data_IF_351031172491
#
_entry.id   IF_351031172491
#
_cell.length_a   1.000
_cell.length_b   1.000
_cell.length_c   1.000
_cell.angle_alpha   90.00
_cell.angle_beta   90.00
_cell.angle_gamma   90.00
#
_symmetry.space_group_name_H-M   'P 1'
#
loop_
_entity.id
_entity.type
_entity.pdbx_description
1 polymer ?
#
# COMPACT_ATOMS: atom_id res chain seq x y z
N UNK A 1 30.34 -24.98 32.41
CA UNK A 1 29.29 -24.87 31.48
C UNK A 1 27.86 -24.30 32.07
N UNK A 2 27.37 -23.00 32.12
CA UNK A 2 26.36 -22.49 32.02
C UNK A 2 25.77 -21.98 31.12
N UNK A 3 24.35 -22.34 30.50
CA UNK A 3 23.73 -22.08 29.48
C UNK A 3 22.98 -20.47 29.79
N UNK A 4 23.77 -19.70 29.04
CA UNK A 4 22.80 -18.50 28.15
C UNK A 4 21.48 -18.97 28.02
N UNK A 5 20.17 -18.55 28.96
CA UNK A 5 18.87 -18.46 28.06
C UNK A 5 19.03 -17.17 27.56
N UNK A 6 18.90 -17.05 26.48
CA UNK A 6 18.34 -16.07 25.56
C UNK A 6 16.54 -15.94 25.16
N UNK A 7 16.48 -14.83 26.23
CA UNK A 7 14.66 -14.92 25.97
C UNK A 7 14.64 -14.29 24.66
N UNK A 8 13.75 -15.27 24.10
CA UNK A 8 13.12 -14.87 22.70
C UNK A 8 12.21 -13.96 23.15
N UNK A 9 12.18 -12.87 22.53
CA UNK A 9 11.08 -12.04 22.46
C UNK A 9 9.82 -12.75 21.57
N UNK A 10 8.95 -13.43 22.14
CA UNK A 10 8.01 -14.25 21.44
C UNK A 10 6.99 -12.93 21.72
N UNK A 11 6.74 -12.36 20.11
CA UNK A 11 5.72 -11.32 19.28
C UNK A 11 4.74 -12.30 19.05
N UNK A 12 3.65 -11.98 20.58
CA UNK A 12 2.20 -12.46 21.42
C UNK A 12 1.08 -11.20 20.51
N UNK A 13 0.86 -11.68 19.03
CA UNK A 13 -0.38 -10.56 19.30
C UNK A 13 -1.58 -11.14 17.60
N UNK A 14 -1.79 -12.17 18.44
CA UNK A 14 -3.49 -12.35 17.55
C UNK A 14 -4.80 -11.37 17.81
N UNK A 15 -5.24 -10.93 16.69
CA UNK A 15 -6.51 -10.20 16.50
C UNK A 15 -6.58 -8.77 17.28
N UNK A 16 -6.16 -7.47 16.98
CA UNK A 16 -6.46 -6.44 17.37
C UNK A 16 -5.96 -5.91 15.83
N UNK A 17 -7.12 -4.91 14.72
CA UNK A 17 -6.76 -4.26 13.67
C UNK A 17 -5.39 -3.42 13.57
N UNK A 18 -4.50 -3.76 13.31
CA UNK A 18 -3.47 -2.79 12.32
C UNK A 18 -3.79 -1.33 12.58
N UNK A 19 -3.61 -0.85 13.26
CA UNK A 19 -3.97 0.44 13.67
C UNK A 19 -3.82 1.31 11.87
N UNK A 20 -4.43 2.03 11.40
CA UNK A 20 -3.94 2.55 9.79
C UNK A 20 -3.22 3.64 10.15
N UNK A 21 -1.79 2.86 9.25
CA UNK A 21 -0.35 4.07 9.02
C UNK A 21 -0.87 5.02 8.20
N UNK A 22 -0.60 6.56 9.05
CA UNK A 22 -0.71 8.04 8.10
C UNK A 22 0.67 8.57 7.63
N UNK A 23 0.95 8.64 6.64
CA UNK A 23 2.30 9.24 6.44
C UNK A 23 2.73 10.59 4.58
N UNK A 24 3.14 10.73 4.82
CA UNK A 24 3.50 11.45 3.38
C UNK A 24 4.94 10.66 2.60
N UNK A 25 4.62 10.17 1.73
CA UNK A 25 5.95 9.48 0.73
C UNK A 25 5.93 10.27 -0.71
N UNK A 26 6.85 10.13 -1.44
CA UNK A 26 7.35 10.22 -3.18
C UNK A 26 6.83 8.54 -3.49
N UNK A 27 6.32 8.68 -4.75
CA UNK A 27 5.97 8.15 -5.55
C UNK A 27 7.22 7.75 -6.50
N UNK A 28 8.04 6.67 -6.39
CA UNK A 28 9.43 6.90 -7.03
C UNK A 28 9.28 5.33 -8.37
N UNK A 29 8.33 4.88 -7.99
CA UNK A 29 8.24 3.76 -9.48
C UNK A 29 6.77 3.26 -9.68
N UNK A 30 6.05 3.10 -11.19
CA UNK A 30 5.21 2.49 -11.00
C UNK A 30 5.55 1.80 -12.47
N UNK A 31 5.63 0.01 -12.11
CA UNK A 31 6.89 -0.54 -12.73
C UNK A 31 6.51 -1.11 -13.93
N UNK A 32 5.38 -1.22 -14.63
CA UNK A 32 4.68 -1.58 -15.63
C UNK A 32 3.24 -0.58 -15.89
N UNK A 33 2.82 -0.45 -17.24
CA UNK A 33 1.77 0.15 -17.68
C UNK A 33 0.54 -0.46 -17.33
N UNK A 34 -0.02 0.25 -16.70
CA UNK A 34 -1.28 -0.13 -15.75
C UNK A 34 -2.52 -0.67 -16.58
N UNK A 35 -2.79 -1.60 -16.65
CA UNK A 35 -3.52 -2.65 -17.70
C UNK A 35 -5.25 -1.32 -17.49
N UNK A 36 -5.90 -1.64 -18.54
CA UNK A 36 -6.93 -0.84 -18.62
C UNK A 36 -8.01 -1.38 -17.63
N UNK A 37 -9.12 -0.70 -16.91
CA UNK A 37 -10.18 -0.61 -16.21
C UNK A 37 -11.88 -1.71 -16.84
N UNK A 38 -11.55 -1.69 -18.39
CA UNK A 38 -12.53 -2.39 -18.93
C UNK A 38 -12.53 -4.38 -18.88
N UNK A 39 -11.28 -4.93 -18.49
CA UNK A 39 -11.35 -6.18 -18.35
C UNK A 39 -12.10 -6.49 -17.00
N UNK A 40 -11.27 -5.90 -15.86
CA UNK A 40 -11.72 -6.57 -14.40
C UNK A 40 -11.56 -5.42 -13.19
N UNK A 41 -12.01 -5.47 -12.06
CA UNK A 41 -11.32 -4.65 -10.89
C UNK A 41 -10.04 -5.00 -10.71
N UNK A 42 -9.21 -4.57 -10.24
CA UNK A 42 -7.77 -4.73 -10.03
C UNK A 42 -7.08 -3.61 -9.20
N UNK A 43 -6.14 -4.36 -8.41
CA UNK A 43 -5.24 -3.20 -7.39
C UNK A 43 -3.85 -3.31 -7.56
N UNK A 44 -2.88 -2.36 -7.98
CA UNK A 44 -1.64 -1.65 -8.84
C UNK A 44 -1.15 -2.38 -7.34
N UNK A 45 0.25 -2.35 -7.53
CA UNK A 45 1.12 -2.23 -6.82
C UNK A 45 2.23 -0.89 -7.34
N UNK A 46 2.65 -0.07 -6.59
CA UNK A 46 3.60 0.68 -6.66
C UNK A 46 4.33 0.88 -5.54
N UNK A 47 5.90 1.61 -6.13
CA UNK A 47 6.69 1.54 -4.94
C UNK A 47 6.95 3.15 -4.63
N UNK A 48 7.03 3.40 -3.27
CA UNK A 48 7.17 4.58 -2.94
C UNK A 48 8.74 4.89 -1.76
N UNK A 49 9.04 5.88 -1.65
CA UNK A 49 9.89 6.45 -0.85
C UNK A 49 9.33 7.12 0.33
N UNK A 50 8.93 6.80 1.17
CA UNK A 50 8.87 7.48 2.61
C UNK A 50 9.24 8.90 2.96
N UNK A 51 8.76 9.85 3.28
CA UNK A 51 9.39 11.13 3.73
C UNK A 51 8.62 11.53 5.29
N UNK A 52 10.06 11.16 6.20
CA UNK A 52 9.34 11.78 7.54
C UNK A 52 8.85 10.83 8.48
N UNK A 53 8.43 11.02 9.38
CA UNK A 53 7.46 9.88 10.30
C UNK A 53 7.96 8.69 10.36
N UNK A 54 7.03 7.69 10.48
CA UNK A 54 7.39 6.19 10.74
C UNK A 54 7.97 6.08 9.57
N UNK A 55 8.82 5.11 9.81
CA UNK A 55 9.79 4.59 8.21
C UNK A 55 10.38 5.76 7.33
N UNK A 56 10.83 6.70 8.09
CA UNK A 56 11.77 7.70 7.05
C UNK A 56 12.48 6.70 6.08
N UNK A 57 12.85 7.11 4.97
CA UNK A 57 13.38 7.19 4.26
C UNK A 57 13.56 5.41 3.49
N UNK A 58 12.34 4.97 4.36
CA UNK A 58 12.24 3.60 3.81
C UNK A 58 11.56 3.02 2.30
N UNK A 59 11.84 2.53 1.55
CA UNK A 59 10.84 1.76 0.66
C UNK A 59 9.38 0.75 1.18
N UNK A 60 8.75 1.64 0.64
CA UNK A 60 7.16 0.81 1.09
C UNK A 60 6.58 0.62 -0.24
N UNK A 61 5.46 -0.75 -0.49
CA UNK A 61 5.18 -1.29 -1.26
C UNK A 61 3.39 -1.02 -1.60
N UNK A 62 2.75 -0.39 -2.01
CA UNK A 62 1.62 0.22 -1.80
C UNK A 62 0.58 -0.10 -3.56
N UNK A 63 -0.57 -1.17 -2.78
CA UNK A 63 -1.84 -1.78 -3.46
C UNK A 63 -2.69 -0.11 -3.76
N UNK A 64 -3.20 0.29 -5.06
CA UNK A 64 -3.66 1.37 -5.15
C UNK A 64 -5.18 0.57 -6.18
N UNK A 65 -6.16 1.06 -5.34
CA UNK A 65 -7.71 -0.12 -6.64
C UNK A 65 -7.43 0.83 -7.65
N UNK A 66 -7.88 0.60 -8.68
CA UNK A 66 -8.53 1.38 -10.41
C UNK A 66 -7.61 2.47 -10.14
N UNK A 67 -6.01 2.51 -10.59
CA UNK A 67 -5.13 3.97 -10.22
C UNK A 67 -5.21 4.28 -11.36
N UNK A 68 -6.12 4.03 -12.51
CA UNK A 68 -6.31 4.86 -13.48
C UNK A 68 -7.65 5.72 -13.31
N UNK A 69 -8.07 5.39 -12.40
CA UNK A 69 -9.70 5.79 -12.29
C UNK A 69 -9.51 7.20 -10.93
N UNK A 70 -9.92 8.32 -11.16
CA UNK A 70 -9.23 9.80 -10.35
C UNK A 70 -10.10 9.38 -8.80
N UNK A 71 -9.62 9.56 -7.86
CA UNK A 71 -10.54 9.06 -6.25
C UNK A 71 -11.87 9.62 -6.57
N UNK A 72 -12.13 10.43 -6.50
CA UNK A 72 -13.68 11.31 -7.05
C UNK A 72 -14.33 10.27 -7.74
N UNK A 73 -14.00 9.72 -8.80
CA UNK A 73 -14.90 9.10 -9.87
C UNK A 73 -15.48 7.36 -9.12
N UNK A 74 -14.50 6.56 -7.96
CA UNK A 74 -14.72 5.69 -7.52
C UNK A 74 -16.13 5.80 -6.99
N UNK A 75 -17.13 4.91 -7.37
CA UNK A 75 -18.62 5.24 -7.11
C UNK A 75 -19.17 3.28 -6.27
N UNK A 76 -18.26 2.80 -7.09
CA UNK A 76 -18.49 1.13 -6.59
C UNK A 76 -17.81 1.17 -5.10
N UNK A 77 -18.43 -0.56 -4.82
CA UNK A 77 -18.20 -1.23 -3.51
C UNK A 77 -17.38 -0.85 -2.46
N UNK A 78 -16.27 -0.56 -3.30
CA UNK A 78 -14.84 0.07 -3.14
C UNK A 78 -14.35 1.51 -2.11
N UNK A 79 -15.64 1.81 -2.53
CA UNK A 79 -15.70 3.69 -1.98
C UNK A 79 -15.81 4.30 -0.74
N UNK A 80 -15.85 2.89 0.03
CA UNK A 80 -15.67 3.00 1.50
C UNK A 80 -14.48 2.62 2.24
N UNK A 81 -13.50 1.76 0.86
CA UNK A 81 -12.31 0.95 1.26
C UNK A 81 -11.40 2.31 0.48
N UNK A 82 -11.91 3.57 -0.37
CA UNK A 82 -10.95 3.66 -1.09
C UNK A 82 -11.10 5.31 -1.41
N UNK A 83 -10.43 6.40 -0.53
CA UNK A 83 -10.70 7.77 -0.64
C UNK A 83 -9.54 8.63 -1.07
N UNK A 84 -9.46 10.15 -0.69
CA UNK A 84 -8.73 11.10 -1.11
C UNK A 84 -9.17 12.08 -2.59
N UNK A 85 -8.42 12.84 -2.84
CA UNK A 85 -8.17 14.00 -3.76
C UNK A 85 -7.40 13.56 -4.99
N UNK A 86 -6.85 12.67 -5.28
CA UNK A 86 -6.07 11.92 -6.33
C UNK A 86 -6.44 12.21 -7.61
N UNK A 87 -6.02 12.59 -8.36
CA UNK A 87 -6.59 12.17 -9.64
C UNK A 87 -5.91 11.27 -11.37
N UNK A 88 -4.44 11.59 -10.68
CA UNK A 88 -3.63 10.71 -10.96
C UNK A 88 -2.49 10.57 -10.69
N UNK A 89 -1.44 9.43 -11.24
CA UNK A 89 -0.66 9.16 -10.15
C UNK A 89 0.49 8.98 -11.10
N UNK A 90 1.86 10.14 -10.88
CA UNK A 90 2.85 10.12 -11.99
C UNK A 90 4.11 9.54 -10.69
N UNK A 91 5.15 9.02 -11.71
CA UNK A 91 6.57 8.94 -10.77
C UNK A 91 7.07 10.44 -10.39
N UNK A 92 7.68 10.65 -9.36
CA UNK A 92 7.83 11.68 -8.71
C UNK A 92 6.83 12.08 -7.80
N UNK A 93 5.59 12.43 -8.32
CA UNK A 93 4.19 12.82 -7.21
C UNK A 93 5.04 12.47 -5.83
N UNK A 94 4.59 13.30 -5.00
CA UNK A 94 4.31 13.19 -3.39
C UNK A 94 2.82 13.27 -2.96
N UNK A 95 2.63 12.06 -1.90
CA UNK A 95 1.20 11.90 -1.37
C UNK A 95 1.61 11.94 -0.23
N UNK A 96 0.20 12.61 0.38
CA UNK A 96 -0.05 12.06 1.58
C UNK A 96 -1.28 10.77 1.70
N UNK A 97 -1.00 10.07 2.93
CA UNK A 97 -1.58 8.26 2.56
C UNK A 97 -1.94 8.02 3.74
N UNK A 98 -3.13 7.22 3.72
CA UNK A 98 -3.47 6.50 4.68
C UNK A 98 -3.72 5.30 4.43
N UNK A 99 -2.61 3.88 5.44
CA UNK A 99 -2.57 2.63 4.28
C UNK A 99 -2.76 1.62 5.90
N UNK A 100 -3.18 0.35 5.12
CA UNK A 100 -3.29 -0.58 5.97
C UNK A 100 -2.28 -2.20 5.50
N UNK A 101 -2.00 -2.65 6.38
CA UNK A 101 -1.58 -4.30 6.30
C UNK A 101 -2.36 -5.24 5.79
N UNK A 102 -3.96 -4.71 5.92
CA UNK A 102 -4.84 -5.95 5.85
C UNK A 102 -5.01 -6.03 4.47
N UNK A 103 -4.34 -5.99 3.61
CA UNK A 103 -4.68 -5.78 1.75
C UNK A 103 -5.74 -7.03 1.89
N UNK A 104 -5.09 -8.30 1.99
CA UNK A 104 -5.76 -9.26 1.45
C UNK A 104 -7.29 -9.38 2.26
N UNK A 105 -7.53 -8.72 3.78
CA UNK A 105 -8.60 -8.86 4.33
C UNK A 105 -10.01 -8.21 3.48
N UNK A 106 -9.16 -6.79 2.76
CA UNK A 106 -10.25 -5.79 1.86
C UNK A 106 -10.56 -6.09 0.37
N UNK A 107 -9.30 -6.86 -0.04
CA UNK A 107 -8.97 -6.89 -1.71
C UNK A 107 -8.77 -8.62 -1.55
N UNK A 108 -10.08 -9.02 -2.38
CA UNK A 108 -10.11 -10.69 -2.84
C UNK A 108 -9.76 -10.63 -4.32
N UNK A 109 -9.55 -9.70 -5.29
CA UNK A 109 -9.60 -9.32 -6.93
C UNK A 109 -8.11 -9.21 -6.96
N UNK A 110 -8.32 -9.30 -8.25
CA UNK A 110 -7.06 -9.45 -9.07
C UNK A 110 -5.66 -8.42 -8.28
N UNK A 111 -4.51 -8.37 -8.41
CA UNK A 111 -3.19 -7.93 -7.60
C UNK A 111 -2.08 -7.89 -8.77
N UNK A 112 -2.27 -6.60 -9.36
CA UNK A 112 -0.71 -6.36 -10.35
C UNK A 112 -0.04 -5.99 -9.51
N UNK A 113 1.23 -6.82 -9.53
CA UNK A 113 1.91 -6.76 -8.40
C UNK A 113 3.52 -6.99 -9.23
N UNK A 114 4.46 -6.44 -9.90
CA UNK A 114 5.85 -6.89 -10.68
C UNK A 114 6.87 -6.75 -9.76
N UNK A 115 6.71 -6.75 -8.36
CA UNK A 115 7.63 -7.24 -7.28
C UNK A 115 7.85 -8.23 -6.55
N UNK A 116 6.11 -9.19 -6.73
CA UNK A 116 6.20 -10.56 -6.57
C UNK A 116 7.16 -11.63 -6.54
N UNK A 117 7.44 -11.27 -8.05
CA UNK A 117 9.03 -12.20 -8.18
C UNK A 117 10.27 -11.65 -7.21
N UNK A 118 10.60 -10.83 -7.36
CA UNK A 118 11.45 -9.66 -6.44
C UNK A 118 11.85 -9.75 -5.39
N UNK A 119 10.67 -9.29 -4.48
CA UNK A 119 10.37 -8.61 -3.05
C UNK A 119 9.04 -9.61 -2.78
N UNK A 120 9.29 -10.61 -1.92
CA UNK A 120 8.32 -11.47 -1.19
C UNK A 120 8.42 -11.03 0.12
N UNK A 121 9.38 -10.29 0.64
CA UNK A 121 9.44 -10.04 2.13
C UNK A 121 8.64 -8.76 2.57
N UNK A 122 8.32 -7.72 1.77
CA UNK A 122 8.47 -6.23 1.64
C UNK A 122 6.53 -6.39 1.82
N UNK A 123 6.39 -5.94 2.54
CA UNK A 123 4.61 -5.68 3.32
C UNK A 123 4.17 -4.71 1.97
N UNK A 124 2.77 -5.25 1.31
CA UNK A 124 2.07 -4.88 0.44
C UNK A 124 0.44 -4.41 1.19
N UNK A 125 1.19 -2.42 1.17
CA UNK A 125 -0.15 -2.44 1.89
C UNK A 125 -1.34 -1.35 1.19
N UNK A 126 -2.48 -1.89 1.67
CA UNK A 126 -3.82 -1.04 0.87
C UNK A 126 -3.82 0.57 1.09
N UNK A 127 -3.99 1.02 0.18
CA UNK A 127 -4.22 2.08 0.20
C UNK A 127 -5.53 2.91 0.86
N UNK A 128 -5.66 3.35 1.98
CA UNK A 128 -6.98 3.51 1.82
C UNK A 128 -7.45 5.48 1.85
N UNK A 129 -6.55 6.19 1.51
CA UNK A 129 -6.41 7.41 1.31
C UNK A 129 -5.31 7.74 0.60
N UNK A 130 -5.64 8.12 -0.47
CA UNK A 130 -4.53 9.60 -0.90
C UNK A 130 -4.95 10.70 -1.55
N UNK A 131 -3.99 11.92 -0.82
CA UNK A 131 -4.36 12.98 -1.58
C UNK A 131 -2.83 13.33 -2.48
N UNK A 132 -2.74 14.24 -3.17
CA UNK A 132 -1.28 15.06 -3.38
C UNK A 132 -1.23 16.12 -1.65
N UNK A 133 0.31 15.98 -1.97
CA UNK A 133 0.80 16.37 -0.59
C UNK A 133 0.64 18.09 -0.79
#
# INVERSE_FOLDING_TARGET
MLLLAIAGVEQSARADGVAPLELTAKLVEIPSKMPPDDLYDYAYVMRYQVQGGALDKQFILVAHYKPLVPRSKIKDKMKEQVGGKLRSFNQGDVHKMKLTADLKAIWKGAVVDEYAATDRGSVRYWCLLVDPA
#
